data_IF_674142309396
#
_entry.id   IF_674142309396
#
_cell.length_a   1.000
_cell.length_b   1.000
_cell.length_c   1.000
_cell.angle_alpha   90.00
_cell.angle_beta   90.00
_cell.angle_gamma   90.00
#
_symmetry.space_group_name_H-M   'P 1'
#
loop_
_entity.id
_entity.type
_entity.pdbx_description
1 polymer ?
#
# COMPACT_ATOMS: atom_id res chain seq x y z
N UNK A 1 4.41 -14.70 -4.79
CA UNK A 1 2.74 -14.02 -4.19
C UNK A 1 1.43 -14.71 -4.62
N UNK A 2 1.09 -15.04 -3.10
CA UNK A 2 -0.51 -15.83 -3.41
C UNK A 2 -1.37 -15.25 -3.94
N UNK A 3 -2.33 -15.54 -4.88
CA UNK A 3 -3.35 -15.02 -5.19
C UNK A 3 -4.10 -14.32 -4.02
N UNK A 4 -4.37 -15.18 -2.98
CA UNK A 4 -5.27 -14.34 -2.25
C UNK A 4 -4.44 -13.30 -1.79
N UNK A 5 -3.43 -13.02 -1.53
CA UNK A 5 -2.71 -11.83 -0.94
C UNK A 5 -2.31 -11.10 -1.69
N UNK A 6 -2.18 -11.11 -3.51
CA UNK A 6 -2.87 -9.77 -3.90
C UNK A 6 -4.07 -9.75 -4.34
N UNK A 7 -5.21 -10.66 -3.81
CA UNK A 7 -6.62 -10.11 -3.62
C UNK A 7 -6.47 -9.33 -2.38
N UNK A 8 -6.30 -9.45 -1.23
CA UNK A 8 -6.31 -8.66 -0.19
C UNK A 8 -5.76 -7.48 -0.17
N UNK A 9 -4.39 -7.20 -1.23
CA UNK A 9 -3.86 -6.07 -1.62
C UNK A 9 -4.51 -5.05 -2.00
N UNK A 10 -5.43 -5.82 -3.30
CA UNK A 10 -6.29 -5.25 -4.02
C UNK A 10 -7.16 -4.43 -3.51
N UNK A 11 -8.14 -5.07 -2.24
CA UNK A 11 -8.67 -4.49 -1.20
C UNK A 11 -8.23 -3.24 -0.08
N UNK A 12 -7.00 -3.76 -0.29
CA UNK A 12 -6.72 -2.29 1.06
C UNK A 12 -6.77 -1.39 0.08
N UNK A 13 -6.08 -0.95 -1.01
CA UNK A 13 -5.35 -0.42 -2.12
C UNK A 13 -6.94 0.13 -2.54
N UNK A 14 -8.14 -0.47 -2.95
CA UNK A 14 -9.41 -0.13 -3.04
C UNK A 14 -10.18 0.71 -2.05
N UNK A 15 -9.72 0.36 -0.53
CA UNK A 15 -10.24 1.00 0.73
C UNK A 15 -9.59 2.05 1.27
N UNK A 16 -8.87 2.08 0.95
CA UNK A 16 -7.20 3.38 0.87
C UNK A 16 -8.37 4.49 -0.28
N UNK A 17 -8.45 4.45 -1.74
CA UNK A 17 -9.03 5.53 -2.40
C UNK A 17 -10.34 5.37 -2.05
N UNK A 18 -11.67 4.76 -1.48
CA UNK A 18 -12.46 4.99 -1.40
C UNK A 18 -12.87 6.03 0.10
N UNK A 19 -11.40 5.96 1.29
CA UNK A 19 -11.95 6.98 1.94
C UNK A 19 -11.02 8.59 1.37
N UNK A 20 -10.08 8.44 0.34
CA UNK A 20 -9.71 9.52 0.04
C UNK A 20 -10.50 10.14 -0.87
N UNK A 21 -11.62 9.68 -1.50
CA UNK A 21 -12.87 10.00 -2.36
C UNK A 21 -13.94 10.71 -1.32
N UNK A 22 -13.93 10.16 -0.59
CA UNK A 22 -15.00 10.23 0.53
C UNK A 22 -14.63 11.90 1.42
N UNK A 23 -13.02 11.55 1.71
CA UNK A 23 -12.26 12.97 2.38
C UNK A 23 -12.42 14.05 1.99
N UNK A 24 -12.37 14.14 0.48
CA UNK A 24 -12.93 14.82 -0.50
C UNK A 24 -13.84 15.37 -0.60
N UNK A 25 -15.25 14.91 -0.60
CA UNK A 25 -17.01 14.98 -0.10
C UNK A 25 -16.53 15.21 0.60
N UNK A 26 -16.41 14.99 1.95
CA UNK A 26 -16.99 15.28 3.08
C UNK A 26 -15.77 16.39 4.42
N UNK A 27 -14.91 16.30 3.69
CA UNK A 27 -13.84 17.24 4.39
C UNK A 27 -13.57 16.79 6.01
N UNK A 28 -14.24 15.27 6.15
CA UNK A 28 -14.17 15.16 7.64
C UNK A 28 -13.25 14.94 7.89
N UNK A 29 -12.16 14.91 9.07
CA UNK A 29 -11.22 14.76 9.62
C UNK A 29 -11.16 13.22 9.78
N UNK A 30 -11.83 12.85 11.12
CA UNK A 30 -11.82 11.22 10.83
C UNK A 30 -11.80 10.41 9.64
N UNK A 31 -12.02 10.94 8.68
CA UNK A 31 -11.89 10.29 7.30
C UNK A 31 -10.67 10.48 7.15
N UNK A 32 -10.30 12.02 7.38
CA UNK A 32 -9.05 11.89 6.87
C UNK A 32 -7.69 11.28 7.37
N UNK A 33 -7.77 11.15 8.58
CA UNK A 33 -7.20 10.14 9.07
C UNK A 33 -7.10 8.81 8.91
N UNK A 34 -8.16 7.95 8.80
CA UNK A 34 -8.95 6.74 8.05
C UNK A 34 -8.07 6.48 7.05
N UNK A 35 -7.99 7.58 6.03
CA UNK A 35 -7.25 7.28 4.51
C UNK A 35 -5.73 7.65 4.78
N UNK A 36 -5.19 8.17 6.22
CA UNK A 36 -3.56 7.84 6.20
C UNK A 36 -3.23 6.69 6.89
N UNK A 37 -3.93 6.30 7.44
CA UNK A 37 -3.82 4.71 8.27
C UNK A 37 -3.50 3.90 7.16
N UNK A 38 -4.64 4.01 5.78
CA UNK A 38 -4.85 2.94 4.92
C UNK A 38 -3.48 3.44 4.37
N UNK A 39 -3.06 4.37 4.09
CA UNK A 39 -1.83 4.99 3.42
C UNK A 39 -1.17 4.31 3.45
N UNK A 40 -1.03 4.72 5.17
CA UNK A 40 0.84 3.77 5.66
C UNK A 40 0.70 2.47 5.47
N UNK A 41 -0.02 1.44 5.74
CA UNK A 41 -0.81 0.51 5.29
C UNK A 41 -0.63 -0.06 3.26
N UNK A 42 -0.72 0.54 2.87
CA UNK A 42 -0.25 -0.08 1.70
C UNK A 42 1.09 0.29 1.15
N UNK A 43 1.65 1.27 1.99
CA UNK A 43 2.87 1.60 1.38
C UNK A 43 4.02 0.43 2.11
N UNK A 44 3.19 0.17 3.75
CA UNK A 44 4.26 -1.23 4.36
C UNK A 44 4.01 -2.58 3.44
N UNK A 45 3.16 -2.59 2.43
CA UNK A 45 3.20 -3.68 1.96
C UNK A 45 3.55 -3.89 0.52
N UNK A 46 3.34 -2.56 0.03
CA UNK A 46 4.71 -2.39 -1.27
C UNK A 46 6.04 -2.49 -0.52
N UNK A 47 6.86 -2.25 0.76
CA UNK A 47 7.97 -2.42 0.94
C UNK A 47 8.30 -3.54 1.04
N UNK A 48 7.43 -4.31 1.48
CA UNK A 48 7.62 -5.98 1.84
C UNK A 48 7.49 -6.36 0.76
N UNK A 49 7.24 -6.33 -0.24
CA UNK A 49 6.97 -6.99 -1.50
C UNK A 49 8.53 -6.30 -2.29
N UNK A 50 8.58 -5.57 -2.15
CA UNK A 50 9.80 -4.75 -2.56
C UNK A 50 11.29 -5.62 -2.07
N UNK A 51 10.68 -5.68 -0.35
CA UNK A 51 12.00 -6.49 -0.16
C UNK A 51 12.28 -7.89 -0.06
N UNK A 52 11.25 -8.97 -0.52
CA UNK A 52 11.03 -9.74 -1.01
C UNK A 52 11.32 -10.20 -2.59
N UNK A 53 10.91 -9.14 -2.99
CA UNK A 53 11.35 -8.77 -4.78
C UNK A 53 13.37 -8.65 -4.66
N UNK A 54 13.21 -8.40 -4.30
CA UNK A 54 14.98 -7.85 -3.64
C UNK A 54 15.95 -8.24 -3.57
N UNK A 55 15.52 -9.48 -2.74
CA UNK A 55 15.70 -10.63 -2.17
C UNK A 55 16.32 -11.92 -3.34
N UNK A 56 14.63 -11.91 -3.78
CA UNK A 56 15.07 -13.03 -5.20
C UNK A 56 15.47 -12.54 -6.59
N UNK A 57 15.74 -10.91 -6.69
CA UNK A 57 16.10 -10.92 -7.98
C UNK A 57 18.11 -10.54 -7.95
N UNK A 58 18.66 -9.94 -9.04
CA UNK A 58 20.02 -9.68 -8.72
C UNK A 58 20.25 -8.83 -8.02
N UNK A 59 20.36 -8.45 -6.35
CA UNK A 59 19.91 -7.72 -5.71
C UNK A 59 21.16 -6.72 -5.88
N UNK A 60 22.55 -6.81 -6.90
CA UNK A 60 23.37 -6.29 -6.79
C UNK A 60 23.29 -4.76 -7.43
N UNK A 61 22.39 -5.07 -8.58
CA UNK A 61 22.27 -4.03 -9.63
C UNK A 61 21.30 -2.68 -8.74
N UNK A 62 21.03 -2.54 -7.20
CA UNK A 62 20.88 -1.52 -6.98
C UNK A 62 21.33 -0.93 -5.67
N UNK A 63 22.49 -2.59 -5.47
CA UNK A 63 22.83 -2.37 -3.57
C UNK A 63 24.17 -1.32 -3.46
N UNK A 64 24.57 -0.82 -4.42
CA UNK A 64 25.46 0.13 -4.60
C UNK A 64 25.32 1.48 -4.89
N UNK A 65 23.70 1.83 -4.91
CA UNK A 65 23.54 3.08 -5.26
C UNK A 65 23.29 3.89 -4.25
#
# INVERSE_FOLDING_TARGET
MSSERAYQFFRLVERMRNKQKEYFRTKSQAVLNESKQLEREVDSEIQRANNILNNRAAPSLFDGQ
#
